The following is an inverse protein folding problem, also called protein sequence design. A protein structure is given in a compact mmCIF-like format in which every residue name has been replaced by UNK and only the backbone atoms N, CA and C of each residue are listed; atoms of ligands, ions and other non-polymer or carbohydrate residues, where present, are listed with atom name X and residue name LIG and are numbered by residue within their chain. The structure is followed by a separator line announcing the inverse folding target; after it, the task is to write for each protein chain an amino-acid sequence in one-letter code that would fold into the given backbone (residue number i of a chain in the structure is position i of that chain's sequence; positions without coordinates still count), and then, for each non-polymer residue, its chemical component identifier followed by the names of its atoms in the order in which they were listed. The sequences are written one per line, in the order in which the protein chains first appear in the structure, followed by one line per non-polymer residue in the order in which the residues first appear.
data_IF_402749496102
#
_entry.id   IF_402749496102
#
_cell.length_a   1.000
_cell.length_b   1.000
_cell.length_c   1.000
_cell.angle_alpha   90.00
_cell.angle_beta   90.00
_cell.angle_gamma   90.00
#
_symmetry.space_group_name_H-M   'P 1'
#
loop_
_entity.id
_entity.type
_entity.pdbx_description
1 polymer ?
#
# COMPACT_ATOMS: atom_id res chain seq x y z
N UNK A 1 -7.34 26.58 -4.10
CA UNK A 1 -5.78 26.06 -3.97
C UNK A 1 -5.34 26.58 -5.72
N UNK A 2 -4.06 27.44 -5.17
CA UNK A 2 -3.31 27.99 -6.02
C UNK A 2 -2.47 26.51 -6.86
N UNK A 3 -2.75 26.92 -8.40
CA UNK A 3 -1.44 25.87 -9.37
C UNK A 3 -0.36 25.86 -8.96
N UNK A 4 0.51 26.41 -7.98
CA UNK A 4 1.78 26.23 -7.47
C UNK A 4 2.43 26.05 -6.25
N UNK A 5 1.17 25.72 -5.26
CA UNK A 5 1.76 24.83 -4.22
C UNK A 5 2.15 23.68 -4.15
N UNK A 6 3.54 23.93 -3.78
CA UNK A 6 4.54 22.31 -3.61
C UNK A 6 3.90 21.57 -2.87
N UNK A 7 4.15 20.25 -3.17
CA UNK A 7 4.07 19.16 -2.40
C UNK A 7 5.79 18.13 -2.69
N UNK A 8 5.27 17.44 -1.47
CA UNK A 8 6.68 16.73 -1.34
C UNK A 8 5.82 15.47 -1.22
N UNK A 9 5.93 14.13 -2.40
CA UNK A 9 5.88 12.77 -2.01
C UNK A 9 6.84 11.81 -1.58
N UNK A 10 6.69 11.26 -0.81
CA UNK A 10 7.71 10.02 -0.69
C UNK A 10 7.32 8.93 -1.33
N UNK A 11 7.84 7.97 -1.77
CA UNK A 11 7.60 6.67 -2.26
C UNK A 11 6.99 6.61 -3.56
N UNK A 12 7.10 7.63 -4.12
CA UNK A 12 6.79 7.93 -5.71
C UNK A 12 7.29 7.06 -6.59
N UNK A 13 8.44 5.97 -6.36
CA UNK A 13 9.18 4.78 -7.10
C UNK A 13 7.91 3.83 -6.54
N UNK A 14 7.21 4.19 -5.82
CA UNK A 14 6.33 2.68 -5.40
C UNK A 14 4.91 2.98 -6.34
N UNK A 15 3.90 1.50 -5.90
CA UNK A 15 2.61 1.74 -6.87
C UNK A 15 1.61 2.90 -6.53
N UNK A 16 1.47 2.61 -5.13
CA UNK A 16 0.92 3.33 -4.41
C UNK A 16 1.31 5.21 -4.79
N UNK A 17 2.69 5.23 -3.84
CA UNK A 17 3.22 6.88 -4.21
C UNK A 17 3.36 7.42 -5.69
N UNK A 18 3.01 6.15 -6.88
CA UNK A 18 3.22 6.89 -7.91
C UNK A 18 1.74 7.53 -8.49
N UNK A 19 0.94 6.17 -8.36
CA UNK A 19 -0.53 6.64 -8.51
C UNK A 19 -0.58 8.49 -7.48
N UNK A 20 -0.37 8.72 -6.26
CA UNK A 20 -0.50 9.89 -5.62
C UNK A 20 0.11 10.92 -6.38
N UNK A 21 1.51 10.68 -6.94
CA UNK A 21 2.28 11.85 -7.45
C UNK A 21 1.08 12.19 -8.78
N UNK A 22 0.54 11.29 -9.50
CA UNK A 22 0.25 10.99 -10.94
C UNK A 22 -1.11 12.22 -10.84
N UNK A 23 -2.34 12.18 -9.55
CA UNK A 23 -3.18 12.37 -9.01
C UNK A 23 -2.84 13.87 -8.41
N UNK A 24 -2.11 14.10 -8.20
CA UNK A 24 -1.36 15.57 -7.66
C UNK A 24 -1.20 16.62 -8.99
N UNK A 25 -0.10 16.12 -9.41
CA UNK A 25 0.33 16.73 -11.45
C UNK A 25 -0.61 17.11 -11.56
N UNK A 26 -2.05 15.84 -11.82
CA UNK A 26 -3.00 16.29 -12.57
C UNK A 26 -4.10 17.30 -11.81
N UNK A 27 -4.30 17.36 -10.54
CA UNK A 27 -4.71 18.62 -9.52
C UNK A 27 -4.12 19.80 -9.91
N UNK A 28 -3.02 19.80 -10.42
CA UNK A 28 -2.17 20.96 -11.05
C UNK A 28 -1.28 21.33 -9.63
N UNK A 29 -1.01 20.71 -8.42
CA UNK A 29 0.10 20.82 -8.11
C UNK A 29 1.76 20.84 -8.53
N UNK A 30 2.27 21.87 -7.86
CA UNK A 30 3.69 21.61 -7.88
C UNK A 30 4.38 20.14 -7.34
N UNK A 31 4.67 19.27 -7.95
CA UNK A 31 5.32 18.17 -6.93
C UNK A 31 6.58 17.90 -7.29
N UNK A 32 7.10 17.58 -5.93
CA UNK A 32 8.85 17.07 -5.39
C UNK A 32 8.78 15.54 -5.52
N UNK A 33 9.36 15.22 -5.95
CA UNK A 33 9.08 13.28 -5.21
C UNK A 33 10.29 13.26 -5.10
N UNK A 34 10.46 12.41 -3.68
CA UNK A 34 11.52 11.79 -3.11
C UNK A 34 11.66 10.66 -3.35
N UNK A 35 13.17 10.28 -3.92
CA UNK A 35 12.96 9.04 -4.48
C UNK A 35 15.04 8.56 -3.93
N UNK A 36 15.16 7.65 -4.00
CA UNK A 36 16.73 6.82 -3.74
C UNK A 36 17.29 6.82 -5.35
N UNK A 37 18.53 6.92 -5.00
CA UNK A 37 19.13 6.72 -6.40
C UNK A 37 18.87 5.90 -7.55
N UNK A 38 19.02 4.53 -6.83
CA UNK A 38 18.61 3.93 -7.54
C UNK A 38 16.87 3.17 -7.86
N UNK A 39 16.19 4.19 -7.53
CA UNK A 39 14.72 4.10 -7.41
C UNK A 39 14.71 3.57 -8.95
N UNK A 40 13.96 2.66 -9.72
CA UNK A 40 13.33 2.75 -10.87
C UNK A 40 12.85 4.33 -10.85
N UNK A 41 12.24 4.79 -12.29
CA UNK A 41 11.99 5.76 -12.52
C UNK A 41 10.86 5.53 -13.88
N UNK A 42 11.12 4.75 -14.77
CA UNK A 42 10.41 5.00 -15.73
C UNK A 42 9.03 4.43 -15.64
N UNK A 43 8.39 4.18 -14.91
CA UNK A 43 6.15 4.02 -15.19
C UNK A 43 6.10 5.99 -13.99
N UNK A 44 7.60 6.38 -13.83
CA UNK A 44 7.02 8.33 -13.66
C UNK A 44 7.26 8.96 -14.99
N UNK A 45 7.37 8.00 -16.02
CA UNK A 45 7.91 8.71 -16.97
C UNK A 45 6.82 9.92 -17.55
N UNK A 46 6.99 10.91 -18.76
CA UNK A 46 5.64 11.75 -18.69
C UNK A 46 4.81 12.67 -17.85
N UNK A 47 5.37 12.53 -16.64
CA UNK A 47 4.77 13.12 -15.01
C UNK A 47 6.00 14.44 -15.07
N UNK A 48 5.60 15.32 -14.95
CA UNK A 48 6.40 16.59 -14.38
C UNK A 48 6.46 16.52 -12.70
N UNK A 49 7.74 16.25 -12.70
CA UNK A 49 7.76 15.88 -11.11
C UNK A 49 9.50 16.68 -10.87
N UNK A 50 9.32 17.19 -10.31
CA UNK A 50 10.79 18.02 -9.26
C UNK A 50 11.18 16.56 -8.73
N UNK A 51 12.44 15.65 -8.85
CA UNK A 51 13.10 14.76 -8.47
C UNK A 51 14.12 15.31 -7.42
N UNK A 52 13.88 15.07 -6.31
CA UNK A 52 15.34 15.52 -5.00
C UNK A 52 15.34 13.56 -4.47
N UNK A 53 16.64 13.56 -4.83
CA UNK A 53 17.30 12.01 -4.31
C UNK A 53 17.54 12.69 -2.65
N UNK A 54 17.01 11.10 -2.29
CA UNK A 54 17.26 10.89 -0.73
C UNK A 54 16.83 9.66 0.23
N UNK A 55 16.83 9.95 0.97
CA UNK A 55 16.85 8.15 2.11
C UNK A 55 15.67 8.88 3.35
N UNK A 56 14.97 7.75 3.58
CA UNK A 56 13.90 8.99 5.32
C UNK A 56 14.64 8.34 6.21
N UNK A 57 16.15 7.58 6.25
CA UNK A 57 16.78 7.18 7.34
C UNK A 57 17.40 8.06 7.63
N UNK A 58 18.41 9.29 6.48
CA UNK A 58 18.94 9.99 5.97
C UNK A 58 18.00 11.92 6.30
N UNK A 59 18.38 12.43 7.71
CA UNK A 59 17.43 13.92 7.87
C UNK A 59 18.07 14.90 7.21
N UNK A 60 19.29 14.85 7.18
CA UNK A 60 19.82 15.99 5.62
C UNK A 60 19.41 16.28 4.53
N UNK A 61 19.04 14.86 4.05
CA UNK A 61 18.42 15.10 2.62
C UNK A 61 16.83 15.60 2.93
N UNK A 62 16.17 14.83 3.77
CA UNK A 62 14.80 14.85 4.13
C UNK A 62 14.52 16.74 4.08
N UNK A 63 15.45 17.09 5.01
CA UNK A 63 15.17 18.45 5.01
C UNK A 63 15.61 19.53 3.87
N UNK A 64 16.35 18.96 2.85
CA UNK A 64 16.70 19.50 1.73
C UNK A 64 15.09 19.01 1.02
N UNK A 65 14.63 18.07 0.93
CA UNK A 65 13.53 17.57 0.22
C UNK A 65 12.12 18.37 0.84
N UNK A 66 12.00 18.57 2.10
CA UNK A 66 10.77 19.05 2.63
C UNK A 66 11.04 21.10 2.31
N UNK A 67 12.09 21.25 2.46
CA UNK A 67 12.27 22.64 2.11
C UNK A 67 11.58 23.56 1.09
N UNK A 68 10.91 24.71 1.78
CA UNK A 68 9.83 25.58 0.88
C UNK A 68 8.76 24.48 0.44
N UNK A 69 8.15 23.27 0.91
CA UNK A 69 7.02 22.07 1.02
C UNK A 69 5.78 22.97 1.36
N UNK A 70 4.65 22.82 1.01
CA UNK A 70 3.19 23.67 1.84
C UNK A 70 2.67 21.98 2.20
N UNK A 71 2.77 21.29 1.52
CA UNK A 71 2.05 19.94 2.19
C UNK A 71 3.37 18.79 1.82
N UNK A 72 3.14 17.40 2.84
CA UNK A 72 4.11 16.19 2.64
C UNK A 72 2.75 15.22 2.42
N UNK A 73 2.93 14.40 1.62
CA UNK A 73 2.33 12.96 1.26
C UNK A 73 3.55 12.01 1.64
N UNK A 74 3.24 11.43 2.53
CA UNK A 74 4.38 10.38 3.42
C UNK A 74 3.64 8.84 2.86
N UNK A 75 3.91 8.73 1.36
CA UNK A 75 3.65 7.23 1.11
C UNK A 75 5.10 5.62 0.98
N UNK A 76 5.90 6.47 1.38
CA UNK A 76 6.55 5.54 1.34
C UNK A 76 6.85 4.78 2.88
N UNK A 77 6.92 3.06 2.48
CA UNK A 77 6.63 2.07 3.44
C UNK A 77 8.01 0.81 2.60
N UNK A 78 8.51 0.24 3.69
CA UNK A 78 8.97 -1.09 3.25
C UNK A 78 7.42 -2.31 3.47
N UNK A 79 6.80 -2.41 2.68
CA UNK A 79 5.81 -3.72 2.40
C UNK A 79 6.07 -4.98 2.06
N UNK A 80 7.49 -5.31 2.36
CA UNK A 80 8.02 -6.68 2.09
C UNK A 80 7.37 -7.71 3.15
N UNK A 81 6.58 -8.86 2.50
CA UNK A 81 6.67 -9.79 3.68
C UNK A 81 7.28 -10.54 4.27
N UNK A 82 8.25 -10.77 3.59
CA UNK A 82 9.70 -11.38 4.04
C UNK A 82 10.71 -10.79 3.60
N UNK A 83 11.54 -11.05 4.91
CA UNK A 83 12.99 -10.26 5.03
C UNK A 83 13.83 -10.92 5.81
N UNK A 84 15.38 -10.89 5.30
CA UNK A 84 16.69 -11.67 6.25
C UNK A 84 16.19 -10.74 7.51
N UNK A 85 16.39 -9.98 7.43
CA UNK A 85 16.45 -8.73 8.55
C UNK A 85 15.10 -7.63 8.90
N UNK A 86 14.68 -8.10 9.86
CA UNK A 86 13.50 -7.53 10.31
C UNK A 86 13.89 -5.96 10.63
N UNK A 87 14.77 -5.92 11.42
CA UNK A 87 14.97 -4.86 11.75
C UNK A 87 15.39 -3.49 10.84
N UNK A 88 15.26 -3.36 9.73
CA UNK A 88 15.87 -2.71 8.27
C UNK A 88 14.43 -2.65 8.07
N UNK A 89 13.00 -2.68 7.87
CA UNK A 89 11.53 -2.69 7.94
C UNK A 89 11.27 -1.98 8.95
N UNK A 90 11.68 -2.40 10.66
CA UNK A 90 11.26 -1.20 11.55
C UNK A 90 12.23 0.09 11.20
N UNK A 91 13.51 0.23 10.91
CA UNK A 91 14.00 1.69 10.51
C UNK A 91 13.44 2.23 9.03
N UNK A 92 13.16 1.43 8.13
CA UNK A 92 12.21 2.19 7.03
C UNK A 92 11.14 2.90 7.39
N UNK A 93 10.05 1.99 8.64
CA UNK A 93 8.98 2.27 8.45
C UNK A 93 8.90 2.96 9.68
N UNK A 94 9.22 2.68 10.62
CA UNK A 94 8.89 3.86 11.87
C UNK A 94 10.08 4.94 12.07
N UNK A 95 11.18 4.97 11.90
CA UNK A 95 12.16 5.91 11.90
C UNK A 95 12.16 6.64 11.19
N UNK A 96 12.13 5.98 9.86
CA UNK A 96 11.69 6.97 8.64
C UNK A 96 10.63 7.64 8.96
N UNK A 97 9.88 7.50 9.09
CA UNK A 97 8.53 7.94 9.44
C UNK A 97 8.81 9.06 10.51
N UNK A 98 9.61 8.97 11.65
CA UNK A 98 9.28 9.92 12.72
C UNK A 98 10.51 11.03 12.04
N UNK A 99 11.27 10.62 11.32
CA UNK A 99 12.59 11.63 10.44
C UNK A 99 11.66 12.28 9.79
N UNK A 100 10.61 11.88 9.08
CA UNK A 100 9.85 12.52 7.88
C UNK A 100 8.79 13.64 8.55
N UNK A 101 8.03 13.14 9.63
CA UNK A 101 7.66 14.54 10.57
C UNK A 101 7.82 15.31 11.62
N UNK A 102 9.38 14.79 11.88
CA UNK A 102 10.23 15.71 12.60
C UNK A 102 10.37 16.65 11.75
N UNK A 103 11.49 16.73 10.17
CA UNK A 103 11.56 17.54 9.39
C UNK A 103 10.29 18.67 9.11
N UNK A 104 9.14 18.01 8.78
CA UNK A 104 7.62 18.63 8.24
C UNK A 104 7.70 19.76 9.16
N UNK A 105 7.37 19.12 10.91
CA UNK A 105 7.58 20.20 11.62
C UNK A 105 7.92 21.07 11.87
N UNK A 106 9.75 21.29 11.95
CA UNK A 106 10.10 22.00 11.63
C UNK A 106 10.02 23.16 10.79
N UNK A 107 10.01 22.18 9.17
CA UNK A 107 10.08 23.19 8.12
C UNK A 107 8.58 23.89 7.99
N UNK A 108 7.66 24.11 9.01
CA UNK A 108 6.19 24.54 9.37
C UNK A 108 5.16 24.21 7.96
N UNK A 109 5.25 22.63 7.63
CA UNK A 109 4.60 22.44 6.63
C UNK A 109 2.95 22.62 7.41
N UNK A 110 2.13 22.83 6.09
CA UNK A 110 0.47 23.25 6.66
C UNK A 110 0.11 21.59 7.39
N UNK A 111 0.14 20.84 6.04
CA UNK A 111 -0.67 19.63 6.36
C UNK A 111 0.35 18.14 5.96
N UNK A 112 0.02 17.30 6.60
CA UNK A 112 0.95 15.85 6.44
C UNK A 112 -0.40 15.21 5.76
N UNK A 113 -0.32 14.84 4.95
CA UNK A 113 -1.18 13.13 4.40
C UNK A 113 -0.32 11.77 4.87
N UNK A 114 -0.83 11.23 5.59
CA UNK A 114 0.50 10.05 6.25
C UNK A 114 -0.38 8.49 5.88
N UNK A 115 0.14 8.03 4.74
CA UNK A 115 -0.21 6.41 4.19
C UNK A 115 0.25 5.59 5.28
N UNK A 116 -0.83 5.17 6.23
CA UNK A 116 -0.93 3.93 6.68
C UNK A 116 -1.15 2.75 6.13
N UNK A 117 -2.04 1.72 6.16
CA UNK A 117 -2.65 0.82 6.26
C UNK A 117 -3.60 0.26 6.63
N UNK A 118 -4.59 -0.62 6.39
CA UNK A 118 -6.11 -1.24 6.91
C UNK A 118 -4.87 -2.47 7.82
N UNK A 119 -3.50 -2.70 7.49
CA UNK A 119 -2.86 -3.81 8.32
C UNK A 119 -2.90 -3.38 9.86
N UNK A 120 -3.02 -1.94 10.09
CA UNK A 120 -3.50 -1.17 11.18
C UNK A 120 -4.48 -1.76 12.04
N UNK A 121 -5.20 -1.69 11.35
CA UNK A 121 -6.61 -2.38 11.96
C UNK A 121 -6.87 -3.72 12.28
N UNK A 122 -8.20 -3.92 13.31
CA UNK A 122 -8.60 -5.76 13.68
C UNK A 122 -9.81 -5.84 12.53
N UNK A 123 -9.40 -6.90 12.82
CA UNK A 123 -11.18 -7.68 12.08
C UNK A 123 -12.36 -8.03 13.17
N UNK A 124 -13.39 -7.94 13.05
CA UNK A 124 -14.82 -7.80 13.29
C UNK A 124 -15.14 -9.64 13.65
N UNK A 125 -14.78 -10.45 14.47
CA UNK A 125 -14.77 -11.91 14.86
C UNK A 125 -16.21 -12.80 14.43
N UNK A 126 -17.44 -11.49 13.73
CA UNK A 126 -18.15 -12.15 13.20
C UNK A 126 -17.66 -12.36 11.97
N UNK A 127 -16.61 -11.81 11.19
CA UNK A 127 -16.96 -11.60 10.10
C UNK A 127 -17.16 -10.28 9.14
N UNK A 128 -17.59 -9.51 9.38
CA UNK A 128 -18.52 -8.04 9.26
C UNK A 128 -17.59 -7.10 8.88
N UNK A 129 -17.78 -6.35 7.97
CA UNK A 129 -16.38 -4.91 7.68
C UNK A 129 -15.94 -4.32 8.76
N UNK A 130 -14.88 -4.45 8.98
CA UNK A 130 -14.13 -3.97 10.08
C UNK A 130 -14.02 -2.33 9.55
N UNK A 131 -14.12 -1.25 10.47
CA UNK A 131 -13.62 0.40 10.44
C UNK A 131 -13.06 0.83 11.19
N UNK A 132 -12.37 1.84 11.21
CA UNK A 132 -11.35 2.93 11.85
C UNK A 132 -11.70 2.88 13.21
N UNK A 133 -12.85 2.39 13.95
CA UNK A 133 -12.50 2.43 15.57
C UNK A 133 -12.02 0.85 15.80
N UNK A 134 -11.81 0.18 14.99
CA UNK A 134 -11.08 -1.93 15.34
C UNK A 134 -9.67 -1.54 15.65
N UNK A 135 -9.24 -0.59 16.16
CA UNK A 135 -8.14 -0.83 16.13
C UNK A 135 -7.29 -1.91 16.79
N UNK A 136 -5.82 -2.00 15.90
CA UNK A 136 -4.73 -3.50 16.64
C UNK A 136 -3.66 -2.85 17.84
N UNK A 137 -3.50 -3.66 18.46
CA UNK A 137 -2.25 -3.35 19.12
C UNK A 137 -1.09 -4.02 18.38
N UNK A 138 0.21 -3.64 19.05
CA UNK A 138 1.52 -4.21 18.31
C UNK A 138 1.66 -5.30 18.51
N UNK A 139 1.23 -6.15 19.76
CA UNK A 139 1.54 -7.30 19.59
C UNK A 139 0.53 -8.31 18.99
N UNK A 140 -0.78 -7.83 18.24
CA UNK A 140 -1.30 -8.30 17.48
C UNK A 140 -1.05 -8.72 16.12
N UNK A 141 0.16 -7.65 16.10
CA UNK A 141 0.51 -7.77 14.53
C UNK A 141 1.00 -9.08 13.95
N UNK A 142 0.59 -9.80 12.84
CA UNK A 142 1.38 -10.91 12.65
C UNK A 142 2.13 -10.16 11.20
N UNK A 143 3.75 -10.54 11.97
CA UNK A 143 5.05 -10.05 10.70
C UNK A 143 5.73 -8.95 11.13
N UNK A 144 6.94 -8.68 10.31
CA UNK A 144 7.37 -7.34 10.94
C UNK A 144 6.30 -6.09 10.05
N UNK A 145 6.26 -6.23 9.10
CA UNK A 145 5.89 -5.29 8.06
C UNK A 145 4.48 -5.19 9.12
N UNK A 146 3.47 -5.99 9.30
CA UNK A 146 2.25 -5.46 10.37
C UNK A 146 2.32 -4.71 11.65
N UNK A 147 3.22 -5.15 12.45
CA UNK A 147 3.88 -4.90 13.19
C UNK A 147 4.56 -3.31 13.42
N UNK A 148 5.33 -2.93 12.23
CA UNK A 148 6.08 -1.73 12.42
C UNK A 148 5.32 -0.80 11.59
N UNK A 149 4.50 -1.00 10.63
CA UNK A 149 2.72 -0.39 10.61
C UNK A 149 2.18 0.23 11.37
N UNK A 150 2.15 -0.76 12.17
CA UNK A 150 0.80 -0.57 13.78
C UNK A 150 1.51 0.91 14.69
N UNK A 151 3.10 0.48 14.82
CA UNK A 151 3.77 1.24 15.43
C UNK A 151 4.16 2.46 14.59
N UNK A 152 4.26 2.76 13.77
CA UNK A 152 4.43 4.10 12.61
C UNK A 152 3.18 4.85 12.79
N UNK A 153 2.05 4.11 12.58
CA UNK A 153 0.64 4.68 13.10
C UNK A 153 0.32 5.41 14.28
N UNK A 154 0.58 4.69 15.18
CA UNK A 154 1.06 5.03 16.64
C UNK A 154 2.06 6.46 17.04
N UNK A 155 3.30 6.61 16.34
CA UNK A 155 3.78 7.48 16.69
C UNK A 155 3.59 8.70 15.93
N UNK A 156 2.78 8.79 14.49
CA UNK A 156 1.89 9.73 13.83
C UNK A 156 0.99 9.90 15.14
N UNK A 157 0.18 9.30 15.55
CA UNK A 157 -1.20 9.51 16.18
C UNK A 157 -0.89 10.05 17.72
N UNK A 158 0.57 9.38 18.24
CA UNK A 158 1.21 10.39 19.49
C UNK A 158 1.46 12.30 19.09
N UNK A 159 2.19 11.92 18.28
CA UNK A 159 3.29 13.48 17.49
C UNK A 159 1.89 14.11 17.70
N UNK A 160 0.64 14.17 16.35
CA UNK A 160 -0.56 14.65 16.52
C UNK A 160 -0.79 15.22 17.73
N UNK A 161 -1.41 14.02 19.15
CA UNK A 161 -1.85 14.91 20.23
C UNK A 161 -0.87 15.85 21.03
N UNK A 162 0.68 15.25 20.87
CA UNK A 162 1.48 15.84 22.05
C UNK A 162 2.56 16.99 21.53
N UNK A 163 2.77 17.10 20.01
CA UNK A 163 3.54 18.44 19.07
C UNK A 163 2.42 18.94 18.40
N UNK A 164 1.02 18.87 18.39
CA UNK A 164 0.72 19.57 16.87
C UNK A 164 0.93 19.15 15.58
N UNK A 165 1.05 17.59 15.42
CA UNK A 165 1.72 17.31 13.88
C UNK A 165 0.54 17.58 13.23
N UNK A 166 0.17 18.72 12.05
CA UNK A 166 -0.65 19.00 11.19
C UNK A 166 -0.86 17.42 10.36
N UNK A 167 -1.06 16.15 10.74
CA UNK A 167 -1.14 15.19 9.74
C UNK A 167 -2.44 14.42 9.68
N UNK A 168 -3.00 14.20 8.53
CA UNK A 168 -4.17 13.25 8.53
C UNK A 168 -3.55 11.79 7.88
N UNK A 169 -4.46 10.74 8.51
CA UNK A 169 -3.76 9.63 8.57
C UNK A 169 -5.08 8.93 6.98
N UNK A 170 -4.42 8.24 6.18
CA UNK A 170 -5.38 7.38 5.31
C UNK A 170 -4.69 5.69 5.43
N UNK A 171 -5.57 5.23 5.26
CA UNK A 171 -5.28 3.61 5.59
C UNK A 171 -5.65 3.03 3.97
N UNK A 172 -5.26 2.79 3.63
CA UNK A 172 -5.57 2.16 1.91
C UNK A 172 -5.16 0.95 2.19
N UNK A 173 -6.50 -0.14 1.84
CA UNK A 173 -6.95 -1.29 2.06
C UNK A 173 -5.92 -2.46 0.80
N UNK A 174 -6.35 -2.88 -0.26
CA UNK A 174 -5.92 -4.03 -1.25
C UNK A 174 -5.64 -3.20 -2.25
N UNK A 175 -4.71 -2.49 -3.05
CA UNK A 175 -4.73 -1.29 -3.99
C UNK A 175 -4.59 -2.29 -5.00
N UNK A 176 -5.30 -2.57 -6.67
CA UNK A 176 -4.99 -2.85 -7.14
C UNK A 176 -5.02 -2.28 -8.65
N UNK A 177 -4.37 -2.72 -9.69
CA UNK A 177 -4.48 -1.85 -10.59
C UNK A 177 -3.54 -1.58 -11.64
N UNK A 178 -3.17 -0.38 -12.82
CA UNK A 178 -1.87 -0.07 -13.54
C UNK A 178 -1.03 0.19 -13.09
N UNK A 179 0.37 0.28 -13.70
CA UNK A 179 1.52 0.49 -12.67
C UNK A 179 1.91 0.02 -11.98
N UNK A 180 1.95 -1.29 -11.72
CA UNK A 180 2.51 -1.95 -10.41
C UNK A 180 3.91 -3.00 -10.97
N UNK A 181 4.60 -1.61 -11.18
CA UNK A 181 6.05 -1.87 -12.06
C UNK A 181 6.88 -3.16 -10.95
N UNK A 182 6.62 -2.74 -9.83
CA UNK A 182 7.26 -4.15 -9.01
C UNK A 182 6.17 -4.49 -8.42
N UNK A 183 6.03 -5.62 -8.87
CA UNK A 183 4.68 -6.58 -8.41
C UNK A 183 4.67 -6.76 -6.88
N UNK A 184 3.31 -5.95 -6.27
CA UNK A 184 2.99 -6.17 -4.99
C UNK A 184 2.51 -7.55 -4.69
N UNK A 185 2.36 -8.06 -3.65
CA UNK A 185 2.04 -9.20 -2.91
C UNK A 185 0.56 -9.67 -4.46
N UNK A 186 -0.36 -8.51 -4.16
CA UNK A 186 -1.55 -8.73 -4.98
C UNK A 186 -1.50 -8.79 -6.26
N UNK A 187 -0.53 -8.28 -7.03
CA UNK A 187 0.12 -7.94 -8.21
C UNK A 187 0.56 -8.98 -8.66
N UNK A 188 1.49 -10.05 -8.12
CA UNK A 188 1.66 -11.15 -8.28
C UNK A 188 1.31 -12.23 -8.02
N UNK A 189 -0.52 -12.52 -7.19
CA UNK A 189 -1.66 -13.30 -7.13
C UNK A 189 -2.21 -12.91 -8.64
N UNK A 190 -2.03 -11.27 -9.18
CA UNK A 190 -3.27 -11.17 -10.55
C UNK A 190 -2.35 -12.14 -11.79
N UNK A 191 -0.64 -11.77 -11.48
CA UNK A 191 -0.38 -12.57 -12.80
C UNK A 191 -0.18 -13.86 -12.75
N UNK A 192 -0.11 -14.34 -11.83
CA UNK A 192 -0.07 -15.91 -11.14
C UNK A 192 -1.34 -16.65 -12.15
N UNK A 193 -2.26 -15.53 -11.66
CA UNK A 193 -3.90 -16.42 -11.82
C UNK A 193 -3.99 -16.31 -13.17
N UNK A 194 -3.25 -15.01 -13.98
CA UNK A 194 -3.88 -14.56 -15.38
C UNK A 194 -2.81 -15.77 -15.87
N UNK A 195 -1.55 -16.39 -15.31
CA UNK A 195 -1.35 -17.05 -16.30
C UNK A 195 -1.70 -18.69 -16.13
N UNK A 196 -2.73 -19.48 -15.04
CA UNK A 196 -3.13 -20.10 -15.32
C UNK A 196 -2.61 -21.08 -13.84
N UNK A 197 -0.87 -20.31 -13.31
CA UNK A 197 -0.41 -21.13 -12.28
C UNK A 197 -0.96 -20.87 -10.77
N UNK A 198 -2.21 -20.81 -10.77
CA UNK A 198 -2.50 -21.41 -9.34
C UNK A 198 -3.50 -22.26 -9.31
N UNK A 199 -3.09 -23.31 -8.61
CA UNK A 199 -3.72 -24.32 -8.56
C UNK A 199 -4.61 -25.04 -7.59
N UNK A 200 -4.92 -23.74 -6.69
CA UNK A 200 -6.08 -24.15 -5.27
C UNK A 200 -5.96 -22.60 -4.72
N UNK A 201 -6.99 -22.61 -3.66
CA UNK A 201 -6.95 -21.73 -3.23
C UNK A 201 -7.43 -21.66 -2.03
N UNK A 202 -7.10 -20.60 -0.68
CA UNK A 202 -7.80 -20.41 0.63
C UNK A 202 -9.38 -19.76 0.90
N UNK A 203 -9.85 -20.37 1.51
CA UNK A 203 -11.66 -19.48 1.79
C UNK A 203 -11.21 -18.14 3.02
N UNK A 204 -10.36 -16.94 1.86
CA UNK A 204 -10.46 -15.72 2.59
C UNK A 204 -11.15 -14.44 1.73
N UNK A 205 -11.13 -13.22 2.10
CA UNK A 205 -11.28 -12.41 1.68
C UNK A 205 -10.08 -11.08 1.42
N UNK A 206 -10.54 -10.21 0.75
CA UNK A 206 -9.56 -8.88 0.47
C UNK A 206 -11.07 -7.77 0.29
N UNK A 207 -10.41 -6.57 1.24
CA UNK A 207 -11.32 -5.50 0.56
C UNK A 207 -10.41 -4.74 -0.92
N UNK A 208 -11.17 -4.88 -1.95
CA UNK A 208 -9.65 -4.69 -2.96
C UNK A 208 -10.60 -3.24 -3.58
N UNK A 209 -9.86 -2.14 -4.11
CA UNK A 209 -9.76 -1.00 -4.31
C UNK A 209 -8.82 -0.52 -5.73
N UNK A 210 -9.36 0.62 -6.58
CA UNK A 210 -8.23 0.47 -7.37
C UNK A 210 -7.24 1.50 -7.40
N UNK A 211 -6.13 1.38 -7.48
CA UNK A 211 -5.12 2.23 -7.14
C UNK A 211 -5.23 4.22 -7.37
N UNK A 212 -5.74 4.36 -8.41
CA UNK A 212 -5.97 6.02 -8.62
C UNK A 212 -7.37 6.50 -7.55
N UNK A 213 -8.05 5.64 -7.24
CA UNK A 213 -9.05 5.74 -5.96
C UNK A 213 -8.35 5.77 -4.75
N UNK A 214 -7.51 5.24 -4.49
CA UNK A 214 -7.09 5.51 -3.06
C UNK A 214 -5.86 6.94 -3.38
N UNK A 215 -5.27 7.31 -4.40
CA UNK A 215 -4.83 8.19 -4.91
C UNK A 215 -5.87 9.64 -4.83
N UNK A 216 -6.64 9.51 -5.49
CA UNK A 216 -8.29 10.54 -5.40
C UNK A 216 -8.44 10.81 -3.60
N UNK A 217 -8.55 9.54 -3.20
CA UNK A 217 -8.72 9.26 -1.60
C UNK A 217 -7.85 10.41 -0.87
N UNK A 218 -6.19 10.01 -0.89
CA UNK A 218 -4.67 11.11 -0.72
C UNK A 218 -5.29 12.28 -0.68
N UNK A 219 -6.22 12.88 -2.03
CA UNK A 219 -6.02 14.02 -2.61
C UNK A 219 -7.36 14.97 -1.41
N UNK A 220 -8.35 13.76 -1.34
CA UNK A 220 -9.45 14.15 -0.57
C UNK A 220 -9.24 14.60 0.97
N UNK A 221 -8.46 13.28 1.46
CA UNK A 221 -7.47 13.58 2.94
C UNK A 221 -6.94 15.29 3.14
N UNK A 222 -6.14 15.62 1.92
CA UNK A 222 -5.46 17.07 1.85
C UNK A 222 -6.39 18.02 2.55
N UNK A 223 -7.75 17.80 1.18
CA UNK A 223 -8.56 18.92 1.26
C UNK A 223 -9.68 18.71 2.67
N UNK A 224 -10.07 17.89 2.91
CA UNK A 224 -11.40 17.88 3.90
C UNK A 224 -10.89 16.78 5.10
N UNK A 225 -9.86 16.19 5.38
CA UNK A 225 -9.56 15.58 6.25
C UNK A 225 -9.12 16.13 7.30
N UNK A 226 -9.96 15.69 8.80
CA UNK A 226 -9.60 16.72 10.22
C UNK A 226 -7.86 16.07 10.60
N UNK A 227 -7.21 16.70 10.97
CA UNK A 227 -6.02 16.64 11.88
C UNK A 227 -6.17 15.70 12.85
N UNK A 228 -5.32 14.25 12.91
CA UNK A 228 -5.45 12.96 13.49
C UNK A 228 -6.25 12.14 13.69
N UNK A 229 -7.53 12.57 12.43
CA UNK A 229 -8.09 11.15 12.20
C UNK A 229 -7.60 10.43 10.93
N UNK A 230 -8.14 9.16 11.29
CA UNK A 230 -7.47 8.43 9.86
C UNK A 230 -9.19 7.95 9.27
N UNK A 231 -8.93 7.13 7.92
CA UNK A 231 -9.66 7.25 6.72
C UNK A 231 -9.28 5.71 6.17
N UNK A 232 -10.41 4.97 6.02
CA UNK A 232 -9.71 3.82 5.12
C UNK A 232 -10.05 3.83 3.79
N UNK A 233 -8.86 4.21 3.20
CA UNK A 233 -9.39 4.01 1.42
C UNK A 233 -9.43 2.80 0.71
N UNK A 234 -10.69 2.28 1.19
CA UNK A 234 -11.02 0.96 0.38
C UNK A 234 -11.73 0.70 -0.63
N UNK A 235 -12.49 -0.26 -1.18
CA UNK A 235 -13.44 -0.65 -1.89
C UNK A 235 -14.31 -1.47 -1.58
N UNK A 236 -14.16 -2.70 -2.52
CA UNK A 236 -15.04 -3.94 -2.33
C UNK A 236 -14.84 -5.31 -1.56
N UNK A 237 -15.62 -5.68 -0.33
CA UNK A 237 -15.15 -6.45 0.05
C UNK A 237 -15.07 -7.84 -0.82
N UNK A 238 -14.47 -8.58 -1.48
CA UNK A 238 -14.24 -9.67 -2.20
C UNK A 238 -13.78 -10.81 -1.66
N UNK A 239 -14.25 -12.52 -1.84
CA UNK A 239 -14.18 -12.93 -1.54
C UNK A 239 -12.42 -14.04 -2.81
N UNK A 240 -12.07 -13.93 -2.26
CA UNK A 240 -10.87 -14.51 -2.83
C UNK A 240 -10.93 -15.58 -4.43
N UNK A 241 -11.97 -16.17 -3.88
CA UNK A 241 -12.60 -17.02 -5.25
C UNK A 241 -13.20 -16.38 -6.18
N UNK A 242 -13.83 -15.72 -6.10
CA UNK A 242 -14.10 -14.58 -6.84
C UNK A 242 -13.36 -14.18 -7.81
N UNK A 243 -12.12 -13.11 -6.61
CA UNK A 243 -11.53 -12.91 -7.69
C UNK A 243 -10.47 -13.28 -9.00
N UNK A 244 -10.45 -14.56 -8.04
CA UNK A 244 -9.59 -15.72 -8.88
C UNK A 244 -10.45 -16.04 -10.31
N UNK A 245 -11.17 -16.48 -10.17
CA UNK A 245 -12.70 -16.31 -11.22
C UNK A 245 -12.45 -15.42 -12.04
N UNK A 246 -12.63 -13.94 -11.52
CA UNK A 246 -12.86 -13.40 -12.70
C UNK A 246 -11.67 -12.80 -13.46
N UNK A 247 -10.51 -13.05 -12.65
CA UNK A 247 -9.25 -12.83 -13.31
C UNK A 247 -9.38 -13.80 -14.29
N UNK A 248 -9.88 -15.24 -14.23
CA UNK A 248 -9.72 -16.18 -15.39
C UNK A 248 -10.70 -15.88 -16.23
N UNK A 249 -11.54 -15.19 -16.05
CA UNK A 249 -12.67 -14.96 -16.88
C UNK A 249 -11.76 -13.67 -18.21
N UNK A 250 -11.60 -12.68 -17.55
CA UNK A 250 -10.39 -11.72 -18.08
C UNK A 250 -9.75 -12.24 -19.07
N UNK A 251 -8.57 -13.28 -18.85
CA UNK A 251 -7.95 -13.75 -19.87
C UNK A 251 -8.53 -15.05 -20.65
N UNK A 252 -9.78 -15.55 -20.45
CA UNK A 252 -10.28 -16.61 -21.06
C UNK A 252 -9.65 -17.87 -20.70
N UNK A 253 -9.22 -17.83 -19.53
CA UNK A 253 -8.88 -18.63 -18.01
C UNK A 253 -9.92 -20.31 -17.85
N UNK A 254 -9.47 -20.74 -16.97
CA UNK A 254 -10.24 -21.65 -16.04
C UNK A 254 -10.33 -20.98 -14.81
N UNK A 255 -10.66 -20.76 -13.53
CA UNK A 255 -10.57 -20.53 -12.18
C UNK A 255 -9.95 -21.88 -11.75
N UNK A 256 -9.06 -21.72 -10.38
CA UNK A 256 -8.99 -22.96 -9.52
C UNK A 256 -10.22 -23.50 -8.96
N UNK A 257 -9.82 -24.82 -8.54
CA UNK A 257 -11.43 -25.45 -8.56
C UNK A 257 -11.09 -26.26 -6.79
N UNK A 258 -9.89 -26.19 -6.68
CA UNK A 258 -9.41 -26.88 -5.30
C UNK A 258 -9.22 -25.91 -3.94
N UNK A 259 -10.55 -26.19 -3.14
CA UNK A 259 -10.37 -25.07 -1.67
C UNK A 259 -9.59 -25.74 -1.01
N UNK A 260 -8.14 -25.03 -0.40
CA UNK A 260 -7.38 -25.82 0.89
C UNK A 260 -7.53 -25.21 1.84
N UNK A 261 -7.70 -26.02 3.01
CA UNK A 261 -7.77 -25.47 4.78
C UNK A 261 -6.21 -24.47 5.05
N UNK A 262 -6.44 -23.58 5.27
CA UNK A 262 -4.78 -22.62 5.24
C UNK A 262 -4.02 -23.31 6.37
N UNK A 263 -4.42 -24.39 7.12
CA UNK A 263 -3.30 -25.11 8.10
C UNK A 263 -2.50 -25.73 7.01
N UNK A 264 -3.05 -26.60 5.69
CA UNK A 264 -2.66 -27.28 5.17
C UNK A 264 -1.27 -26.63 4.21
N UNK A 265 -1.21 -25.40 4.06
CA UNK A 265 -0.01 -24.32 3.45
C UNK A 265 0.28 -24.37 4.58
N UNK A 266 0.80 -24.13 5.57
CA UNK A 266 1.26 -23.94 6.80
C UNK A 266 3.23 -24.91 6.76
N UNK A 267 2.90 -26.42 6.37
CA UNK A 267 4.25 -26.67 6.18
C UNK A 267 4.97 -26.04 4.69
N UNK A 268 4.16 -26.29 3.58
CA UNK A 268 4.34 -25.29 2.48
C UNK A 268 5.26 -24.22 2.56
N UNK A 269 4.72 -23.58 3.19
CA UNK A 269 4.96 -21.93 3.63
C UNK A 269 6.44 -22.05 4.36
N UNK A 270 6.86 -22.76 5.18
CA UNK A 270 7.66 -23.58 6.00
C UNK A 270 9.08 -23.28 5.08
N UNK A 271 8.59 -24.54 4.28
CA UNK A 271 9.16 -25.23 3.62
C UNK A 271 9.95 -24.07 2.07
N UNK A 272 8.73 -23.08 1.49
CA UNK A 272 9.56 -22.60 1.02
C UNK A 272 10.50 -20.85 1.40
N UNK A 273 10.03 -21.04 2.67
CA UNK A 273 10.65 -19.78 3.33
C UNK A 273 12.25 -20.37 3.80
N UNK A 274 12.42 -21.45 3.65
CA UNK A 274 13.72 -22.26 4.14
C UNK A 274 14.43 -22.28 2.84
N UNK A 275 13.93 -22.26 1.42
CA UNK A 275 14.53 -22.41 0.49
C UNK A 275 14.84 -20.97 -0.37
N UNK A 276 13.96 -19.89 0.03
CA UNK A 276 14.14 -18.89 0.53
C UNK A 276 15.73 -18.10 1.31
N UNK A 277 15.49 -18.89 2.22
CA UNK A 277 16.81 -18.72 2.90
C UNK A 277 18.12 -18.63 2.11
N UNK A 278 18.30 -19.91 1.71
CA UNK A 278 19.43 -20.74 0.89
C UNK A 278 19.48 -19.70 -0.36
N UNK A 279 17.97 -19.08 -0.80
CA UNK A 279 18.46 -18.85 -2.47
C UNK A 279 18.53 -17.40 -2.78
N UNK A 280 18.49 -16.63 -1.69
CA UNK A 280 17.76 -15.53 -1.59
C UNK A 280 16.76 -15.01 -2.06
N UNK A 281 15.71 -15.70 -2.89
CA UNK A 281 14.30 -15.20 -3.81
C UNK A 281 13.53 -14.84 -2.86
N UNK A 282 12.94 -14.35 -2.69
CA UNK A 282 11.24 -14.21 -2.17
C UNK A 282 10.28 -15.45 -2.32
N UNK A 283 9.91 -15.94 -1.34
CA UNK A 283 9.07 -17.20 -1.77
C UNK A 283 7.58 -16.63 -2.09
N UNK A 284 6.79 -17.54 -3.19
CA UNK A 284 5.34 -17.14 -3.40
C UNK A 284 4.39 -17.45 -2.64
N UNK A 285 4.74 -18.53 -0.95
CA UNK A 285 3.96 -18.48 -0.01
C UNK A 285 4.49 -18.28 0.91
N UNK A 286 4.58 -17.88 2.17
CA UNK A 286 5.29 -17.40 3.09
C UNK A 286 3.97 -17.54 4.28
N UNK A 287 4.50 -18.00 5.90
CA UNK A 287 4.21 -17.93 6.81
C UNK A 287 3.30 -17.19 7.28
N UNK A 288 3.69 -15.76 6.96
CA UNK A 288 3.13 -14.22 7.44
C UNK A 288 1.69 -14.51 6.75
N UNK A 289 1.37 -14.43 5.24
CA UNK A 289 0.74 -15.02 4.30
C UNK A 289 -0.62 -15.96 4.68
N UNK A 290 -0.13 -17.07 4.74
CA UNK A 290 -1.13 -17.88 5.02
C UNK A 290 -1.44 -17.61 6.41
N UNK A 291 -0.89 -16.93 7.47
CA UNK A 291 -1.55 -16.76 8.90
C UNK A 291 -2.82 -15.39 8.09
N UNK A 292 -2.15 -14.72 7.74
CA UNK A 292 -3.09 -13.79 7.07
C UNK A 292 -4.36 -13.98 6.40
N UNK A 293 -4.47 -15.08 5.75
CA UNK A 293 -4.98 -15.95 4.85
C UNK A 293 -6.42 -16.83 5.53
N UNK A 294 -5.98 -16.71 6.89
CA UNK A 294 -7.16 -17.30 8.05
C UNK A 294 -8.10 -16.24 7.76
N UNK A 295 -8.12 -15.07 7.71
CA UNK A 295 -9.66 -14.32 8.18
C UNK A 295 -10.03 -13.77 7.01
N UNK A 296 -10.75 -13.18 6.80
CA UNK A 296 -11.39 -12.08 5.85
C UNK A 296 -11.19 -10.59 5.63
N UNK A 297 -10.54 -10.05 5.37
CA UNK A 297 -10.16 -8.52 5.33
C UNK A 297 -10.88 -7.55 4.82
N UNK A 298 -11.85 -7.46 5.56
CA UNK A 298 -12.96 -6.95 5.20
C UNK A 298 -13.35 -5.62 5.78
N UNK A 299 -13.00 -4.29 5.17
CA UNK A 299 -13.46 -3.47 6.02
C UNK A 299 -14.48 -2.41 4.77
N UNK A 300 -14.72 -0.99 5.99
CA UNK A 300 -16.19 -0.39 5.24
C UNK A 300 -15.24 0.92 5.10
N UNK A 301 -15.74 1.53 4.11
CA UNK A 301 -14.91 2.97 3.68
C UNK A 301 -15.99 4.05 4.16
N UNK A 302 -17.20 3.70 4.53
CA UNK A 302 -18.47 4.93 5.04
C UNK A 302 -17.47 5.98 5.89
N UNK A 303 -16.82 5.69 6.54
CA UNK A 303 -16.01 7.31 7.06
C UNK A 303 -15.45 8.48 6.00
N UNK A 304 -14.54 7.64 5.14
CA UNK A 304 -14.09 8.06 4.02
C UNK A 304 -15.02 8.83 3.25
N UNK A 305 -16.07 8.03 2.69
CA UNK A 305 -17.42 8.43 2.04
C UNK A 305 -17.59 9.71 2.16
N UNK A 306 -18.40 9.94 3.62
CA UNK A 306 -19.43 10.76 4.22
C UNK A 306 -18.47 12.09 4.21
N UNK A 307 -17.26 12.23 5.46
CA UNK A 307 -16.09 12.67 6.00
C UNK A 307 -15.25 13.49 4.27
N UNK A 308 -14.75 12.74 3.47
CA UNK A 308 -14.04 12.69 2.39
C UNK A 308 -14.54 12.81 0.82
N UNK A 309 -15.91 12.40 0.96
CA UNK A 309 -16.40 12.46 -0.14
C UNK A 309 -15.80 11.55 -1.21
N UNK A 310 -15.57 10.57 -0.61
CA UNK A 310 -14.01 9.77 -1.50
C UNK A 310 -15.09 8.37 -2.27
N UNK A 311 -14.89 8.45 -3.35
CA UNK A 311 -15.71 7.33 -4.36
C UNK A 311 -14.80 6.33 -4.80
N UNK A 312 -14.88 4.94 -4.49
CA UNK A 312 -14.48 4.04 -5.14
C UNK A 312 -14.91 3.12 -6.23
N UNK A 313 -14.78 3.11 -7.62
CA UNK A 313 -14.96 2.23 -8.49
C UNK A 313 -15.32 0.82 -8.44
N UNK A 314 -16.32 0.14 -9.32
CA UNK A 314 -16.13 -0.69 -9.09
C UNK A 314 -14.82 -2.13 -9.17
N UNK A 315 -14.36 -3.06 -8.10
CA UNK A 315 -12.98 -3.51 -7.98
C UNK A 315 -12.49 -4.62 -9.38
N UNK A 316 -13.41 -4.71 -10.27
CA UNK A 316 -13.36 -4.96 -11.40
C UNK A 316 -12.61 -4.46 -12.25
N UNK A 317 -13.01 -3.12 -12.27
CA UNK A 317 -12.17 -2.10 -13.66
C UNK A 317 -10.15 -2.30 -12.57
N UNK A 318 -10.59 -1.97 -11.90
CA UNK A 318 -8.98 -2.32 -11.16
C UNK A 318 -8.37 -3.53 -11.21
N UNK A 319 -8.87 -4.52 -11.39
CA UNK A 319 -8.24 -6.15 -12.30
C UNK A 319 -8.38 -6.04 -13.81
N UNK A 320 -8.95 -5.56 -14.42
CA UNK A 320 -9.00 -5.22 -16.17
C UNK A 320 -8.37 -4.46 -15.93
N UNK A 321 -7.59 -3.05 -15.80
CA UNK A 321 -6.90 -2.21 -15.56
C UNK A 321 -5.44 -2.95 -15.48
N UNK A 322 -5.49 -3.61 -14.42
CA UNK A 322 -3.86 -4.52 -13.73
C UNK A 322 -3.75 -5.29 -14.49
N UNK A 323 -4.55 -6.58 -15.39
CA UNK A 323 -4.18 -7.69 -16.33
C UNK A 323 -4.27 -7.19 -17.46
N UNK A 324 -4.62 -5.76 -18.48
CA UNK A 324 -3.91 -5.23 -19.27
C UNK A 324 -2.71 -4.62 -18.80
N UNK A 325 -2.14 -3.76 -18.33
CA UNK A 325 -1.20 -3.43 -17.95
C UNK A 325 -0.06 -4.42 -17.62
N UNK A 326 -0.61 -5.63 -17.09
CA UNK A 326 0.98 -6.54 -16.70
C UNK A 326 0.84 -7.24 -18.18
N UNK A 327 0.03 -7.51 -19.48
CA UNK A 327 0.14 -8.31 -20.42
C UNK A 327 0.75 -7.31 -21.29
N UNK A 328 0.47 -5.71 -20.93
CA UNK A 328 1.24 -4.73 -22.30
C UNK A 328 2.75 -4.30 -21.96
N UNK A 329 3.07 -4.87 -20.63
CA UNK A 329 4.35 -4.63 -19.92
C UNK A 329 5.22 -6.50 -20.12
N UNK A 330 4.52 -7.07 -20.66
CA UNK A 330 5.58 -8.34 -21.03
C UNK A 330 5.12 -9.34 -19.66
N UNK A 331 4.94 -9.37 -18.10
CA UNK A 331 4.66 -9.60 -17.21
C UNK A 331 4.42 -11.44 -17.36
N UNK A 332 3.66 -11.64 -18.70
CA UNK A 332 3.00 -12.67 -18.79
C UNK A 332 3.54 -13.68 -19.83
N UNK A 333 5.24 -12.72 -20.46
CA UNK A 333 5.89 -13.77 -21.05
C UNK A 333 6.24 -14.99 -20.33
N UNK A 334 6.65 -16.39 -20.49
CA UNK A 334 7.30 -17.19 -20.07
C UNK A 334 8.51 -16.82 -19.33
N UNK A 335 8.64 -16.80 -18.45
CA UNK A 335 10.23 -16.84 -17.75
C UNK A 335 11.24 -17.51 -18.21
N UNK A 336 12.10 -17.75 -19.53
CA UNK A 336 12.45 -18.59 -19.88
C UNK A 336 13.52 -19.23 -19.09
N UNK A 337 13.40 -20.66 -18.48
CA UNK A 337 14.39 -20.75 -17.20
C UNK A 337 16.05 -21.16 -17.51
#
# INVERSE_FOLDING_TARGET
MSSNEKILVTGTSGFVGSAVARCLVEAGFSVRALVRSESPRAHLAGLNLDFCEGDLRDRESLQQAIAGSRYVFHVAADYRLWVGNQSEIFATNVEGTRNVMEEALRAGVERIVYTSSVATLGLRSDGSAADESVALREDQGIGAYKRSKISAERLVAAMVAERNLPAVIVNPSTPIGPRDARPTPTGRIIIEAAMGRVPAYVDTGLNLVHVDDVASGHLAALQHGKIGERYILGGQNVLFSHMLADIAGLVGGRPPRLRLPWAALIPVAFAAEAVAHFTGREPFVTSNGVYMAKERMFFSTRKAEQALAYVSRPYIQGLEDAVRWFRDHGYFARRRI
#
